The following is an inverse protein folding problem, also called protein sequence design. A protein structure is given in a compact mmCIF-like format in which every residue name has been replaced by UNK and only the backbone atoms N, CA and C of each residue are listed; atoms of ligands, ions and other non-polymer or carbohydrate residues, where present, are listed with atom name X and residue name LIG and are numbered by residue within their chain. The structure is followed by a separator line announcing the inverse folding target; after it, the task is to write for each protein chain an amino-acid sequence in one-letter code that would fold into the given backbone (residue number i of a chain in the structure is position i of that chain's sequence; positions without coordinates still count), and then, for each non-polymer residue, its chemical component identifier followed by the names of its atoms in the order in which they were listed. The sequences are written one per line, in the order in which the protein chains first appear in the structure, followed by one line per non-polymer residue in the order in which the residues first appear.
data_IF_667181881560
#
_entry.id   IF_667181881560
#
_cell.length_a   1.000
_cell.length_b   1.000
_cell.length_c   1.000
_cell.angle_alpha   90.00
_cell.angle_beta   90.00
_cell.angle_gamma   90.00
#
_symmetry.space_group_name_H-M   'P 1'
#
loop_
_entity.id
_entity.type
_entity.pdbx_description
1 polymer ?
#
# COMPACT_ATOMS: atom_id res chain seq x y z
N UNK A 1 28.16 37.88 10.69
CA UNK A 1 27.32 36.89 10.80
C UNK A 1 25.58 36.88 9.40
N UNK A 2 25.65 37.94 9.07
CA UNK A 2 23.95 37.90 8.17
C UNK A 2 24.52 37.28 6.97
N UNK A 3 25.72 37.23 6.51
CA UNK A 3 26.26 36.65 5.48
C UNK A 3 26.08 34.29 5.49
N UNK A 4 26.70 33.90 6.64
CA UNK A 4 27.48 33.03 7.33
C UNK A 4 25.74 32.68 7.18
N UNK A 5 24.53 33.27 7.79
CA UNK A 5 23.16 32.67 7.91
C UNK A 5 22.31 32.50 6.59
N UNK A 6 22.75 33.53 5.71
CA UNK A 6 22.91 33.18 4.30
C UNK A 6 22.92 32.00 3.76
N UNK A 7 23.88 31.70 3.90
CA UNK A 7 25.00 30.57 3.42
C UNK A 7 24.08 28.98 3.80
N UNK A 8 24.06 29.12 4.93
CA UNK A 8 23.42 28.12 5.79
C UNK A 8 21.98 28.02 5.04
N UNK A 9 21.28 28.87 4.95
CA UNK A 9 19.81 28.90 4.52
C UNK A 9 19.81 28.10 3.25
N UNK A 10 21.23 28.35 2.17
CA UNK A 10 20.85 28.40 1.01
C UNK A 10 21.23 26.76 1.45
N UNK A 11 22.22 25.94 1.98
CA UNK A 11 22.19 25.04 2.30
C UNK A 11 21.33 24.09 2.57
N UNK A 12 20.96 24.57 3.34
CA UNK A 12 19.65 24.17 3.72
C UNK A 12 18.51 23.29 2.49
N UNK A 13 18.27 24.34 1.78
CA UNK A 13 17.29 24.45 1.30
C UNK A 13 17.49 23.36 -0.10
N UNK A 14 18.70 23.64 -0.43
CA UNK A 14 19.44 22.13 -1.20
C UNK A 14 18.98 21.00 -1.07
N UNK A 15 19.44 20.30 0.20
CA UNK A 15 19.00 19.30 1.00
C UNK A 15 17.44 18.84 1.05
N UNK A 16 16.55 19.65 0.66
CA UNK A 16 14.96 19.57 0.94
C UNK A 16 14.62 19.08 -0.62
N UNK A 17 15.46 19.17 -1.84
CA UNK A 17 15.13 18.99 -2.48
C UNK A 17 14.80 17.44 -2.86
N UNK A 18 13.84 16.94 -3.29
CA UNK A 18 13.30 15.71 -3.63
C UNK A 18 13.60 15.20 -4.64
N UNK A 19 13.80 13.86 -5.27
CA UNK A 19 14.24 13.00 -6.52
C UNK A 19 13.26 13.07 -7.25
N UNK A 20 11.74 13.92 -7.17
CA UNK A 20 10.40 13.75 -7.87
C UNK A 20 10.88 13.52 -9.22
N UNK A 21 12.01 13.71 -10.23
CA UNK A 21 12.69 12.99 -11.37
C UNK A 21 13.08 12.52 -11.68
N UNK A 22 12.47 10.96 -10.66
CA UNK A 22 13.79 9.72 -10.82
C UNK A 22 12.38 8.75 -10.82
N UNK A 23 11.25 8.83 -11.05
CA UNK A 23 10.04 8.05 -11.38
C UNK A 23 10.38 7.81 -12.85
N UNK A 24 9.56 6.75 -12.95
CA UNK A 24 8.40 6.63 -14.58
C UNK A 24 7.45 7.70 -15.04
N UNK A 25 7.33 7.79 -16.35
CA UNK A 25 6.17 8.79 -16.84
C UNK A 25 5.02 8.02 -17.08
N UNK A 26 4.38 8.88 -16.82
CA UNK A 26 2.62 8.67 -16.32
C UNK A 26 2.14 6.99 -16.75
N UNK A 27 2.73 7.39 -18.47
CA UNK A 27 2.51 6.34 -19.76
C UNK A 27 2.94 5.18 -19.58
N UNK A 28 4.04 5.63 -18.85
CA UNK A 28 5.36 4.24 -18.54
C UNK A 28 4.36 2.87 -17.51
N UNK A 29 3.66 3.64 -16.21
CA UNK A 29 3.51 2.54 -15.73
C UNK A 29 2.43 1.58 -16.30
N UNK A 30 1.75 1.78 -17.20
CA UNK A 30 1.09 0.53 -17.89
C UNK A 30 1.40 -0.60 -18.12
N UNK A 31 2.90 -1.18 -17.86
CA UNK A 31 3.93 -1.90 -17.80
C UNK A 31 3.57 -2.76 -16.34
N UNK A 32 2.85 -2.63 -15.01
CA UNK A 32 2.95 -2.63 -13.93
C UNK A 32 1.36 -2.96 -13.81
N UNK A 33 0.34 -2.72 -14.70
CA UNK A 33 -0.70 -2.75 -14.25
C UNK A 33 -1.27 -3.89 -15.31
N UNK A 34 -0.10 -5.33 -14.99
CA UNK A 34 -0.56 -6.49 -15.81
C UNK A 34 -1.73 -7.24 -15.23
N UNK A 35 -2.37 -8.20 -15.40
CA UNK A 35 -3.63 -9.17 -14.54
C UNK A 35 -2.96 -9.78 -13.73
N UNK A 36 -1.57 -10.78 -14.07
CA UNK A 36 -0.98 -11.21 -12.49
C UNK A 36 -0.57 -10.38 -11.69
N UNK A 37 0.30 -9.32 -11.84
CA UNK A 37 0.37 -8.05 -10.66
C UNK A 37 -0.62 -7.82 -9.74
N UNK A 38 -2.09 -7.97 -9.73
CA UNK A 38 -3.02 -7.64 -9.32
C UNK A 38 -2.78 -8.28 -7.61
N UNK A 39 -3.48 -7.51 -6.85
CA UNK A 39 -3.49 -8.01 -5.17
C UNK A 39 -4.21 -9.14 -5.14
N UNK A 40 -4.88 -9.31 -6.10
CA UNK A 40 -6.15 -10.84 -6.34
C UNK A 40 -6.27 -11.39 -7.95
N UNK A 41 -5.00 -11.63 -7.96
CA UNK A 41 -4.63 -12.40 -9.23
C UNK A 41 -4.63 -13.97 -9.22
N UNK A 42 -4.43 -14.48 -8.38
CA UNK A 42 -4.51 -15.52 -7.86
C UNK A 42 -6.09 -16.12 -6.85
N UNK A 43 -7.35 -15.76 -7.81
CA UNK A 43 -8.69 -16.26 -6.95
C UNK A 43 -8.56 -17.46 -6.31
N UNK A 44 -8.28 -18.38 -6.18
CA UNK A 44 -8.48 -19.79 -5.78
C UNK A 44 -7.56 -19.68 -4.37
N UNK A 45 -6.51 -18.85 -4.28
CA UNK A 45 -5.51 -18.54 -3.13
C UNK A 45 -6.89 -18.34 -2.04
N UNK A 46 -6.65 -16.53 -2.61
CA UNK A 46 -8.20 -15.92 -1.63
C UNK A 46 -9.50 -16.49 -1.24
N UNK A 47 -9.80 -17.39 -2.26
CA UNK A 47 -11.35 -18.10 -1.23
C UNK A 47 -10.78 -18.94 -0.68
N UNK A 48 -9.53 -19.34 -0.66
CA UNK A 48 -9.60 -20.77 0.49
C UNK A 48 -8.54 -19.85 1.76
N UNK A 49 -7.82 -18.75 1.37
CA UNK A 49 -7.26 -18.47 2.31
C UNK A 49 -9.25 -17.31 3.24
N UNK A 50 -10.11 -16.83 2.76
CA UNK A 50 -11.28 -16.83 3.18
C UNK A 50 -11.39 -17.43 3.94
N UNK A 51 -12.04 -18.80 3.51
CA UNK A 51 -12.53 -19.61 4.09
C UNK A 51 -11.74 -20.14 5.36
N UNK A 52 -10.79 -20.39 5.37
CA UNK A 52 -9.63 -20.70 6.06
C UNK A 52 -9.85 -19.69 7.90
N UNK A 53 -9.85 -18.19 6.92
CA UNK A 53 -9.86 -17.28 8.20
C UNK A 53 -11.42 -17.28 8.86
N UNK A 54 -12.48 -17.54 7.81
CA UNK A 54 -13.67 -17.00 8.78
C UNK A 54 -14.04 -18.35 9.24
N UNK A 55 -13.59 -19.89 9.14
CA UNK A 55 -13.79 -21.15 9.87
C UNK A 55 -12.80 -20.48 11.31
N UNK A 56 -12.00 -19.62 11.09
CA UNK A 56 -10.87 -19.54 12.69
C UNK A 56 -11.57 -18.46 13.51
N UNK A 57 -12.10 -17.46 12.38
CA UNK A 57 -12.51 -15.80 13.17
C UNK A 57 -13.55 -15.50 12.88
N UNK A 58 -14.50 -16.45 12.35
CA UNK A 58 -16.04 -16.41 12.19
C UNK A 58 -17.14 -15.26 13.29
N UNK A 59 -16.19 -16.45 14.75
CA UNK A 59 -16.94 -15.81 15.68
C UNK A 59 -16.65 -14.58 16.82
N UNK A 60 -15.57 -14.26 16.00
CA UNK A 60 -14.95 -12.90 16.73
C UNK A 60 -15.11 -11.69 15.69
N UNK A 61 -15.46 -11.98 14.51
CA UNK A 61 -16.04 -11.08 13.61
C UNK A 61 -15.01 -10.82 12.49
N UNK A 62 -15.23 -11.95 11.57
CA UNK A 62 -13.70 -12.00 10.58
C UNK A 62 -14.61 -10.80 9.25
N UNK A 63 -13.70 -11.02 8.09
CA UNK A 63 -14.19 -10.08 6.88
C UNK A 63 -15.66 -9.48 6.75
N UNK A 64 -16.39 -9.95 7.20
CA UNK A 64 -17.50 -9.68 6.49
C UNK A 64 -18.66 -8.80 7.38
N UNK A 65 -19.41 -8.41 7.27
CA UNK A 65 -20.46 -7.02 7.78
C UNK A 65 -21.40 -8.27 8.69
N UNK A 66 -21.24 -9.41 9.15
CA UNK A 66 -21.31 -9.79 9.74
C UNK A 66 -20.86 -10.63 10.78
N UNK A 67 -19.98 -10.03 10.58
CA UNK A 67 -18.89 -10.76 11.77
C UNK A 67 -18.51 -10.62 13.27
N UNK A 68 -19.53 -11.91 14.11
CA UNK A 68 -19.41 -11.54 15.51
C UNK A 68 -20.66 -12.01 15.96
N UNK A 69 -20.24 -13.18 16.59
CA UNK A 69 -21.72 -14.56 16.76
C UNK A 69 -21.11 -15.39 16.82
N UNK A 70 -21.71 -16.47 17.09
CA UNK A 70 -21.17 -18.20 17.15
C UNK A 70 -20.22 -18.76 16.36
N UNK A 71 -19.68 -18.19 15.02
CA UNK A 71 -19.13 -18.60 13.89
C UNK A 71 -19.90 -18.91 13.24
N UNK A 72 -21.43 -19.43 13.28
CA UNK A 72 -22.35 -20.50 12.38
C UNK A 72 -22.49 -19.62 11.22
N UNK A 73 -21.96 -19.26 10.16
CA UNK A 73 -22.75 -18.70 8.79
C UNK A 73 -23.85 -19.50 8.27
#
# INVERSE_FOLDING_TARGET
MRKITLVAVSLVMLGVSGCSSLGVEPWERGQFARSDMALDSEKLDQALDDHIYFSKEGSSGGRAFAGGGCGCN
#
